data_IF_045505714925
#
_entry.id   IF_045505714925
#
_cell.length_a   1.000
_cell.length_b   1.000
_cell.length_c   1.000
_cell.angle_alpha   90.00
_cell.angle_beta   90.00
_cell.angle_gamma   90.00
#
_symmetry.space_group_name_H-M   'P 1'
#
loop_
_entity.id
_entity.type
_entity.pdbx_description
1 polymer ?
#
# COMPACT_ATOMS: atom_id res chain seq x y z
N UNK A 1 13.71 18.97 -15.46
CA UNK A 1 13.66 17.43 -14.69
C UNK A 1 12.11 17.30 -15.07
N UNK A 2 11.79 15.51 -14.64
CA UNK A 2 10.63 15.37 -14.44
C UNK A 2 9.89 15.95 -13.00
N UNK A 3 8.77 16.16 -13.29
CA UNK A 3 7.63 16.37 -11.72
C UNK A 3 8.33 15.37 -10.49
N UNK A 4 7.66 15.44 -9.51
CA UNK A 4 7.67 13.70 -8.24
C UNK A 4 6.86 12.46 -9.14
N UNK A 5 6.31 13.36 -9.20
CA UNK A 5 4.64 12.26 -10.42
C UNK A 5 4.80 11.72 -11.06
N UNK A 6 5.83 12.60 -12.71
CA UNK A 6 6.33 12.06 -13.55
C UNK A 6 7.00 10.97 -13.21
N UNK A 7 8.21 11.38 -12.29
CA UNK A 7 9.07 9.72 -11.80
C UNK A 7 8.48 8.60 -11.61
N UNK A 8 7.62 8.96 -10.72
CA UNK A 8 6.31 7.81 -10.26
C UNK A 8 5.67 7.21 -11.06
N UNK A 9 5.19 8.13 -12.31
CA UNK A 9 4.39 7.32 -13.28
C UNK A 9 5.37 6.93 -14.50
N UNK A 10 6.53 7.08 -14.45
CA UNK A 10 7.48 6.09 -15.47
C UNK A 10 8.37 5.40 -14.69
N UNK A 11 8.55 5.67 -14.03
CA UNK A 11 10.18 4.91 -13.34
C UNK A 11 9.74 3.17 -13.26
N UNK A 12 8.49 2.97 -11.77
CA UNK A 12 7.87 1.62 -11.56
C UNK A 12 7.58 1.27 -13.20
N UNK A 13 7.13 1.96 -13.66
CA UNK A 13 6.04 1.28 -15.25
C UNK A 13 7.24 0.87 -16.41
N UNK A 14 8.27 1.59 -16.64
CA UNK A 14 9.22 0.84 -17.58
C UNK A 14 10.04 -0.39 -16.63
N UNK A 15 9.74 -0.26 -15.38
CA UNK A 15 11.02 -1.57 -14.43
C UNK A 15 9.77 -2.94 -14.78
N UNK A 16 8.48 -2.49 -14.41
CA UNK A 16 7.26 -3.47 -14.72
C UNK A 16 7.02 -4.21 -16.48
N UNK A 17 7.78 -3.20 -17.05
CA UNK A 17 7.80 -3.70 -18.75
C UNK A 17 9.00 -4.61 -18.77
N UNK A 18 10.11 -4.48 -18.64
CA UNK A 18 11.03 -5.52 -18.38
C UNK A 18 11.57 -6.84 -17.98
N UNK A 19 10.75 -6.69 -16.57
CA UNK A 19 10.10 -7.34 -15.72
C UNK A 19 9.11 -8.35 -16.81
N UNK A 20 8.02 -7.57 -17.38
CA UNK A 20 6.73 -8.63 -18.28
C UNK A 20 8.01 -9.21 -19.36
N UNK A 21 8.47 -8.05 -20.30
CA UNK A 21 9.04 -8.87 -21.43
C UNK A 21 10.72 -10.03 -21.24
N UNK A 22 11.01 -10.02 -20.47
CA UNK A 22 12.13 -10.85 -19.93
C UNK A 22 11.24 -12.08 -19.06
N UNK A 23 10.61 -12.09 -17.98
CA UNK A 23 9.97 -12.63 -17.65
C UNK A 23 9.30 -14.33 -18.39
N UNK A 24 8.93 -13.59 -19.33
CA UNK A 24 8.39 -14.85 -20.41
C UNK A 24 7.02 -14.86 -19.60
N UNK A 25 6.30 -13.81 -18.55
CA UNK A 25 4.52 -13.88 -18.29
C UNK A 25 3.92 -13.30 -19.47
N UNK A 26 2.67 -13.56 -19.21
CA UNK A 26 1.41 -13.12 -20.11
C UNK A 26 0.49 -11.78 -19.73
N UNK A 27 1.50 -11.72 -18.42
CA UNK A 27 0.70 -9.87 -17.88
C UNK A 27 0.96 -10.04 -16.52
N UNK A 28 -0.03 -9.31 -15.96
CA UNK A 28 -0.16 -8.99 -14.60
C UNK A 28 -1.49 -9.41 -13.81
N UNK A 29 -2.02 -9.85 -12.65
CA UNK A 29 -2.87 -9.79 -11.59
C UNK A 29 -2.82 -8.90 -10.33
N UNK A 30 -3.64 -7.95 -10.27
CA UNK A 30 -3.50 -7.17 -8.70
C UNK A 30 -5.21 -7.34 -8.43
N UNK A 31 -5.10 -7.74 -7.01
CA UNK A 31 -6.35 -7.59 -6.01
C UNK A 31 -6.24 -5.97 -5.86
N UNK A 32 -7.68 -5.47 -6.91
CA UNK A 32 -8.17 -4.24 -6.84
C UNK A 32 -9.17 -3.90 -5.31
N UNK A 33 -8.77 -3.14 -4.66
CA UNK A 33 -9.68 -2.70 -3.44
C UNK A 33 -10.59 -1.93 -3.58
N UNK A 34 -9.95 -0.80 -4.84
CA UNK A 34 -10.79 0.37 -4.60
C UNK A 34 -10.22 1.42 -3.46
N UNK A 35 -9.17 1.18 -3.05
CA UNK A 35 -8.23 2.06 -2.15
C UNK A 35 -7.08 2.59 -3.11
N UNK A 36 -6.71 3.77 -2.19
CA UNK A 36 -5.80 4.77 -2.59
C UNK A 36 -4.36 3.27 -3.82
N UNK A 37 -3.83 2.81 -2.55
CA UNK A 37 -2.53 2.21 -3.34
C UNK A 37 -2.63 1.23 -4.31
N UNK A 38 -3.69 0.21 -3.96
CA UNK A 38 -4.07 -0.63 -5.49
C UNK A 38 -4.54 0.13 -6.63
N UNK A 39 -5.20 1.51 -6.42
CA UNK A 39 -5.15 2.51 -7.16
C UNK A 39 -4.14 2.81 -8.09
N UNK A 40 -3.17 2.97 -7.22
CA UNK A 40 -1.73 3.57 -7.94
C UNK A 40 -1.14 2.33 -8.35
N UNK A 41 -1.26 1.20 -8.46
CA UNK A 41 -0.71 0.29 -8.73
C UNK A 41 -1.56 0.37 -10.36
N UNK A 42 -2.56 0.13 -10.56
CA UNK A 42 -3.35 -0.08 -11.90
C UNK A 42 -3.35 1.16 -12.70
N UNK A 43 -2.86 2.43 -12.12
CA UNK A 43 -2.32 3.49 -12.95
C UNK A 43 -0.65 3.10 -13.46
N UNK A 44 -0.26 2.73 -12.66
CA UNK A 44 1.29 2.53 -13.36
C UNK A 44 1.47 1.43 -14.30
N UNK A 45 0.23 0.55 -14.45
CA UNK A 45 0.16 -0.66 -15.56
C UNK A 45 -0.40 -0.07 -16.47
N UNK A 46 -1.24 1.00 -16.71
CA UNK A 46 -1.71 2.29 -17.65
C UNK A 46 -1.02 2.72 -18.10
N UNK A 47 0.27 3.96 -17.36
CA UNK A 47 1.62 4.31 -17.80
C UNK A 47 2.46 3.63 -18.78
N UNK A 48 2.18 2.13 -17.70
CA UNK A 48 3.39 1.47 -18.89
C UNK A 48 2.17 0.65 -20.68
N UNK A 49 1.24 1.10 -20.42
CA UNK A 49 0.34 0.53 -21.54
C UNK A 49 0.62 2.17 -22.70
N UNK A 50 0.46 3.49 -21.66
CA UNK A 50 0.78 4.14 -22.35
C UNK A 50 2.39 4.60 -22.99
N UNK A 51 3.19 4.07 -22.42
CA UNK A 51 4.58 4.33 -23.06
C UNK A 51 4.88 3.38 -23.85
N UNK A 52 4.38 1.89 -23.96
CA UNK A 52 4.21 1.16 -24.94
C UNK A 52 3.40 1.48 -26.23
N UNK A 53 2.64 2.25 -25.90
CA UNK A 53 1.56 2.72 -27.05
C UNK A 53 2.38 3.99 -28.18
N UNK A 54 3.00 4.84 -27.57
CA UNK A 54 4.31 5.40 -27.86
C UNK A 54 5.09 5.32 -28.77
N UNK A 55 5.76 4.26 -27.96
CA UNK A 55 7.22 3.12 -28.79
C UNK A 55 6.20 2.35 -29.79
N UNK A 56 5.33 1.86 -30.16
CA UNK A 56 4.82 1.86 -31.19
C UNK A 56 4.33 2.48 -32.16
N UNK A 57 3.86 3.91 -31.95
CA UNK A 57 3.64 5.33 -32.60
C UNK A 57 5.49 5.63 -33.44
N UNK A 58 6.53 5.38 -32.79
CA UNK A 58 7.58 5.44 -33.31
C UNK A 58 8.18 4.32 -34.29
N UNK A 59 7.16 3.28 -34.56
CA UNK A 59 8.05 2.02 -35.08
C UNK A 59 9.08 1.65 -34.47
N UNK A 60 9.41 1.17 -33.04
CA UNK A 60 10.36 0.81 -32.45
C UNK A 60 10.13 -1.07 -32.31
N UNK A 61 10.97 -1.67 -33.33
CA UNK A 61 10.92 -3.06 -33.88
C UNK A 61 11.50 -3.80 -32.44
N UNK A 62 12.23 -3.58 -31.17
CA UNK A 62 12.14 -4.24 -30.48
C UNK A 62 10.90 -4.19 -28.78
N UNK A 63 10.02 -3.30 -29.46
CA UNK A 63 9.06 -3.38 -28.17
C UNK A 63 7.63 -3.61 -28.85
N UNK A 64 7.63 -4.09 -30.30
CA UNK A 64 6.58 -4.72 -31.46
C UNK A 64 7.19 -5.89 -30.71
N UNK A 65 8.14 -6.72 -31.20
CA UNK A 65 8.77 -7.85 -31.29
C UNK A 65 8.18 -8.30 -29.93
N UNK A 66 8.45 -7.99 -28.73
CA UNK A 66 8.34 -8.23 -27.69
C UNK A 66 6.76 -8.46 -27.10
N UNK A 67 6.06 -7.12 -27.66
CA UNK A 67 4.20 -7.65 -27.70
C UNK A 67 3.82 -8.38 -28.61
N UNK A 68 4.36 -8.87 -30.16
CA UNK A 68 3.99 -9.77 -30.34
C UNK A 68 4.28 -11.41 -29.95
N UNK A 69 5.45 -11.67 -29.17
CA UNK A 69 5.66 -12.81 -28.49
C UNK A 69 4.47 -12.94 -26.86
N UNK A 70 4.47 -11.50 -26.54
CA UNK A 70 3.76 -11.51 -25.24
C UNK A 70 2.04 -11.57 -25.34
N UNK A 71 1.78 -10.97 -26.60
CA UNK A 71 -0.05 -10.99 -26.89
C UNK A 71 -0.54 -12.25 -28.14
N UNK A 72 0.93 -12.73 -28.59
CA UNK A 72 0.61 -13.56 -29.84
C UNK A 72 -0.68 -12.77 -30.68
N UNK A 73 -0.35 -11.93 -31.48
CA UNK A 73 -0.75 -11.29 -32.23
C UNK A 73 -0.04 -10.85 -33.00
N UNK A 74 -0.43 -10.25 -34.36
CA UNK A 74 -0.02 -9.89 -35.60
C UNK A 74 1.14 -8.16 -35.46
N UNK A 75 2.07 -7.70 -36.00
CA UNK A 75 2.01 -6.40 -36.05
C UNK A 75 1.39 -5.62 -36.35
N UNK A 76 0.08 -6.18 -37.29
CA UNK A 76 -0.54 -5.28 -38.02
C UNK A 76 -1.93 -4.90 -37.28
N UNK A 77 -2.23 -5.59 -36.09
CA UNK A 77 -2.92 -5.77 -35.21
C UNK A 77 -2.38 -4.79 -34.03
N UNK A 78 -1.39 -5.19 -33.56
CA UNK A 78 -0.34 -4.39 -32.70
C UNK A 78 -0.58 -2.48 -33.10
N UNK A 79 -0.19 -2.09 -34.05
CA UNK A 79 -0.53 -0.89 -34.33
C UNK A 79 -1.48 -0.25 -34.22
N UNK A 80 -2.67 -1.31 -33.97
CA UNK A 80 -3.97 -0.57 -33.86
C UNK A 80 -4.60 -0.76 -32.56
N UNK A 81 -3.78 -0.54 -31.68
CA UNK A 81 -3.99 -1.20 -29.88
C UNK A 81 -4.10 0.21 -29.59
N UNK A 82 -4.91 0.87 -28.77
CA UNK A 82 -4.67 1.82 -27.78
C UNK A 82 -4.18 1.60 -27.09
N UNK A 83 -3.60 2.55 -25.35
CA UNK A 83 -3.33 2.00 -24.12
C UNK A 83 -4.64 1.29 -23.58
N UNK A 84 -5.46 1.38 -23.94
CA UNK A 84 -6.46 0.91 -22.94
C UNK A 84 -6.96 -1.17 -23.17
N UNK A 85 -6.42 -1.27 -24.75
CA UNK A 85 -6.76 -2.40 -25.56
C UNK A 85 -5.46 -2.84 -24.88
N UNK A 86 -4.43 -2.40 -25.10
CA UNK A 86 -2.90 -3.07 -24.23
C UNK A 86 -3.31 -3.56 -22.64
N UNK A 87 -3.38 -2.37 -22.09
CA UNK A 87 -4.11 -3.03 -20.45
C UNK A 87 -5.44 -4.26 -20.59
N UNK A 88 -6.17 -4.12 -21.56
CA UNK A 88 -7.01 -5.05 -21.15
C UNK A 88 -6.44 -6.85 -21.61
N UNK A 89 -5.59 -7.10 -22.34
CA UNK A 89 -4.80 -7.83 -22.92
C UNK A 89 -3.45 -8.69 -21.96
N UNK A 90 -2.91 -7.68 -21.23
CA UNK A 90 -2.02 -7.39 -20.16
C UNK A 90 -2.37 -7.44 -18.95
N UNK A 91 -3.56 -7.29 -18.39
CA UNK A 91 -3.54 -6.95 -16.89
C UNK A 91 -5.01 -7.17 -16.35
N UNK A 92 -5.11 -8.03 -15.56
CA UNK A 92 -5.84 -8.44 -14.50
C UNK A 92 -6.39 -8.56 -13.13
N UNK A 93 -7.59 -7.82 -13.21
CA UNK A 93 -7.48 -7.25 -11.71
C UNK A 93 -8.82 -7.96 -11.14
N UNK A 94 -9.10 -7.94 -9.36
CA UNK A 94 -10.19 -8.57 -9.26
C UNK A 94 -10.25 -8.34 -7.79
N UNK A 95 -11.45 -7.85 -7.74
CA UNK A 95 -12.37 -7.47 -5.77
C UNK A 95 -12.82 -8.17 -5.49
N UNK A 96 -12.34 -8.68 -4.41
CA UNK A 96 -12.32 -9.65 -3.70
C UNK A 96 -13.48 -9.63 -2.40
N UNK A 97 -14.18 -8.92 -2.64
CA UNK A 97 -15.48 -8.89 -0.79
C UNK A 97 -15.28 -9.88 -0.27
N UNK A 98 -15.59 -9.51 1.17
CA UNK A 98 -16.34 -10.24 2.37
C UNK A 98 -17.68 -9.53 2.67
N UNK A 99 -17.97 -9.87 3.67
CA UNK A 99 -19.38 -9.84 4.52
C UNK A 99 -18.95 -8.39 4.74
N UNK A 100 -17.62 -7.67 4.98
CA UNK A 100 -17.96 -6.63 5.76
C UNK A 100 -17.14 -5.42 4.83
N UNK A 101 -17.40 -5.63 3.63
CA UNK A 101 -16.77 -4.72 2.37
C UNK A 101 -18.18 -3.69 2.12
N UNK A 102 -17.58 -2.80 1.85
CA UNK A 102 -19.10 -1.47 1.95
C UNK A 102 -19.26 -1.92 -0.18
N UNK A 103 -20.12 -0.90 -0.10
CA UNK A 103 -20.55 -0.96 -1.85
C UNK A 103 -19.66 -0.11 -2.44
N UNK A 104 -19.35 1.01 -1.85
CA UNK A 104 -18.55 2.04 -2.27
C UNK A 104 -17.08 1.92 -2.61
N UNK A 105 -16.57 0.88 -2.08
CA UNK A 105 -15.15 -0.03 -2.81
C UNK A 105 -15.45 -0.37 -3.73
N UNK A 106 -15.95 -0.96 -3.54
CA UNK A 106 -16.20 -2.05 -5.15
C UNK A 106 -16.58 -1.36 -6.07
N UNK A 107 -17.60 -0.16 -5.77
CA UNK A 107 -18.13 0.49 -6.85
C UNK A 107 -16.61 1.43 -7.18
N UNK A 108 -15.92 1.50 -6.72
CA UNK A 108 -14.82 2.49 -7.10
C UNK A 108 -13.54 1.62 -7.82
N UNK A 109 -13.57 0.64 -7.03
CA UNK A 109 -12.59 -0.50 -8.00
C UNK A 109 -13.14 -0.61 -9.42
N UNK A 110 -14.62 -1.04 -9.52
CA UNK A 110 -15.18 -1.14 -10.73
C UNK A 110 -15.04 -0.55 -11.76
N UNK A 111 -15.19 1.02 -11.67
CA UNK A 111 -15.18 1.96 -12.09
C UNK A 111 -13.69 2.21 -12.33
N UNK A 112 -12.82 2.35 -12.04
CA UNK A 112 -11.57 1.91 -12.64
C UNK A 112 -11.02 1.53 -13.48
N UNK A 113 -11.38 -0.29 -12.85
CA UNK A 113 -11.21 -0.89 -13.88
C UNK A 113 -11.74 -1.41 -15.56
N UNK A 114 -12.77 -0.89 -15.00
CA UNK A 114 -13.47 -0.30 -16.39
C UNK A 114 -13.01 0.52 -17.14
N UNK A 115 -12.43 1.79 -16.84
CA UNK A 115 -11.82 3.06 -17.38
C UNK A 115 -10.62 2.76 -18.02
N UNK A 116 -10.07 2.00 -17.49
CA UNK A 116 -8.41 1.83 -17.74
C UNK A 116 -8.53 0.56 -18.67
N UNK A 117 -9.46 -0.65 -18.93
CA UNK A 117 -10.11 -1.31 -19.51
C UNK A 117 -9.64 -2.88 -19.38
N UNK A 118 -8.65 -2.98 -17.61
CA UNK A 118 -8.80 -4.48 -17.64
C UNK A 118 -9.74 -5.13 -17.19
N UNK A 119 -9.19 -6.85 -17.21
CA UNK A 119 -10.43 -7.91 -17.18
C UNK A 119 -10.68 -7.56 -16.08
N UNK A 120 -11.71 -7.07 -15.38
CA UNK A 120 -12.20 -7.26 -14.12
C UNK A 120 -13.01 -8.20 -13.44
N UNK A 121 -12.66 -9.10 -12.32
CA UNK A 121 -12.99 -9.99 -11.79
C UNK A 121 -13.74 -9.48 -10.25
N UNK A 122 -14.67 -10.48 -9.43
CA UNK A 122 -14.89 -10.27 -8.67
C UNK A 122 -15.37 -11.87 -7.97
N UNK A 123 -14.54 -12.04 -6.79
CA UNK A 123 -14.48 -13.29 -6.24
C UNK A 123 -15.04 -13.04 -4.70
N UNK A 124 -15.57 -13.57 -4.50
CA UNK A 124 -16.28 -13.63 -2.92
C UNK A 124 -15.42 -14.77 -2.21
N UNK A 125 -14.73 -14.00 -1.20
CA UNK A 125 -14.23 -15.06 0.10
C UNK A 125 -14.77 -15.43 1.39
N UNK A 126 -16.24 -15.31 1.82
CA UNK A 126 -16.83 -15.54 2.70
C UNK A 126 -17.13 -16.61 2.90
N UNK A 127 -17.26 -18.01 2.02
CA UNK A 127 -17.40 -19.55 2.15
C UNK A 127 -16.24 -19.92 2.42
N UNK A 128 -14.61 -19.28 1.61
CA UNK A 128 -13.35 -20.01 1.95
C UNK A 128 -13.10 -19.58 3.61
N UNK A 129 -13.41 -18.19 3.77
CA UNK A 129 -13.16 -17.52 5.35
C UNK A 129 -13.89 -18.44 6.35
N UNK A 130 -15.02 -18.46 5.89
CA UNK A 130 -15.95 -18.97 6.91
C UNK A 130 -15.73 -20.93 7.17
N UNK A 131 -15.35 -21.43 6.26
CA UNK A 131 -15.30 -23.21 5.82
C UNK A 131 -13.63 -23.19 6.84
N UNK A 132 -12.43 -22.28 6.80
CA UNK A 132 -11.25 -21.91 7.17
C UNK A 132 -11.44 -21.84 8.88
N UNK A 133 -12.41 -20.93 9.27
CA UNK A 133 -12.76 -20.31 10.80
C UNK A 133 -13.55 -21.55 11.42
N UNK A 134 -14.46 -22.08 10.81
CA UNK A 134 -15.63 -23.59 11.37
C UNK A 134 -13.96 -24.64 11.61
N UNK A 135 -13.61 -25.00 10.59
CA UNK A 135 -12.53 -26.20 10.66
C UNK A 135 -11.66 -25.74 11.83
N UNK A 136 -11.19 -24.56 11.83
CA UNK A 136 -10.13 -24.08 13.24
C UNK A 136 -11.03 -23.90 14.32
N UNK A 137 -12.13 -23.74 14.58
CA UNK A 137 -13.32 -23.60 15.56
C UNK A 137 -13.60 -25.14 16.23
N UNK A 138 -13.44 -26.21 14.94
CA UNK A 138 -13.61 -27.55 15.12
C UNK A 138 -12.36 -28.50 15.54
N UNK A 139 -11.54 -28.12 15.26
CA UNK A 139 -10.32 -28.63 15.41
C UNK A 139 -9.23 -28.23 16.95
N UNK A 140 -9.93 -26.87 17.47
CA UNK A 140 -9.17 -26.26 18.60
C UNK A 140 -10.43 -26.98 20.10
N UNK A 141 -11.82 -27.31 19.57
CA UNK A 141 -12.42 -27.80 20.33
C UNK A 141 -12.93 -26.51 21.08
N UNK A 142 -13.23 -25.28 20.30
CA UNK A 142 -13.46 -24.33 21.20
C UNK A 142 -14.95 -24.16 21.35
N UNK A 143 -15.48 -23.66 22.48
CA UNK A 143 -16.53 -23.44 22.78
C UNK A 143 -17.60 -22.52 22.24
N UNK A 144 -17.13 -21.63 21.18
CA UNK A 144 -17.92 -20.70 20.54
C UNK A 144 -16.79 -20.62 19.59
N UNK A 145 -17.74 -20.01 18.16
CA UNK A 145 -17.21 -19.30 17.00
C UNK A 145 -16.22 -17.65 17.89
N UNK A 146 -15.34 -17.62 17.10
CA UNK A 146 -14.40 -16.42 17.51
C UNK A 146 -15.45 -15.02 16.22
N UNK A 147 -15.25 -14.02 17.36
CA UNK A 147 -15.65 -12.87 17.12
C UNK A 147 -14.99 -11.50 17.14
N UNK A 148 -15.59 -10.63 16.06
CA UNK A 148 -15.11 -9.30 15.99
C UNK A 148 -15.64 -8.51 17.68
N UNK A 149 -14.64 -7.39 18.01
CA UNK A 149 -14.35 -6.76 18.82
C UNK A 149 -15.39 -5.71 19.29
N UNK A 150 -16.11 -5.35 17.92
CA UNK A 150 -17.67 -4.83 17.64
C UNK A 150 -18.67 -5.79 17.73
N UNK A 151 -18.55 -7.28 18.11
CA UNK A 151 -19.42 -7.92 18.67
C UNK A 151 -19.16 -8.66 19.67
N UNK A 152 -18.21 -7.93 20.75
CA UNK A 152 -18.02 -8.76 21.88
C UNK A 152 -17.19 -9.44 21.14
N UNK A 153 -16.44 -9.76 21.04
CA UNK A 153 -14.98 -10.74 20.79
C UNK A 153 -14.18 -10.00 21.18
N UNK A 154 -12.86 -11.14 21.51
CA UNK A 154 -11.81 -10.41 22.62
C UNK A 154 -10.48 -10.03 21.04
N UNK A 155 -9.68 -8.80 21.40
CA UNK A 155 -8.91 -8.44 20.34
C UNK A 155 -7.90 -9.53 19.55
N UNK A 156 -7.85 -10.56 20.32
CA UNK A 156 -6.91 -11.93 19.48
C UNK A 156 -8.15 -12.08 18.42
N UNK A 157 -8.93 -12.73 18.82
CA UNK A 157 -10.44 -12.97 17.96
C UNK A 157 -10.27 -12.06 16.84
N UNK A 158 -10.68 -10.90 17.09
CA UNK A 158 -10.87 -9.96 15.91
C UNK A 158 -9.62 -9.86 14.89
N UNK A 159 -8.49 -9.86 15.42
CA UNK A 159 -6.78 -9.67 14.85
C UNK A 159 -7.31 -11.25 13.98
N UNK A 160 -7.22 -12.12 14.53
CA UNK A 160 -7.20 -13.60 14.05
C UNK A 160 -8.69 -14.00 12.62
N UNK A 161 -9.62 -12.83 12.71
CA UNK A 161 -10.61 -12.50 11.73
C UNK A 161 -10.41 -12.05 10.96
N UNK A 162 -9.58 -10.82 10.72
CA UNK A 162 -9.25 -9.98 10.17
C UNK A 162 -7.82 -10.52 8.84
N UNK A 163 -7.58 -11.24 10.02
CA UNK A 163 -5.78 -11.83 9.38
C UNK A 163 -6.37 -12.95 8.56
N UNK A 164 -7.28 -14.39 8.57
CA UNK A 164 -7.70 -15.17 8.03
C UNK A 164 -8.32 -14.52 6.62
N UNK A 165 -8.94 -13.44 6.22
CA UNK A 165 -9.84 -12.90 5.29
C UNK A 165 -8.52 -12.22 4.55
N UNK A 166 -7.73 -11.32 4.96
CA UNK A 166 -6.30 -11.32 4.02
C UNK A 166 -5.60 -12.45 3.56
N UNK A 167 -5.29 -13.04 4.22
CA UNK A 167 -4.91 -14.20 3.50
C UNK A 167 -5.89 -15.12 2.79
N UNK A 168 -6.99 -15.38 2.78
CA UNK A 168 -7.90 -16.02 2.00
C UNK A 168 -7.97 -15.20 0.74
N UNK A 169 -7.97 -13.75 0.48
CA UNK A 169 -7.40 -13.19 -0.69
C UNK A 169 -6.29 -13.65 -1.24
N UNK A 170 -4.75 -13.59 -0.63
CA UNK A 170 -3.60 -14.30 -1.10
C UNK A 170 -3.76 -15.57 -2.07
N UNK A 171 -4.67 -16.38 -1.00
CA UNK A 171 -4.12 -17.51 -1.48
C UNK A 171 -5.51 -17.97 -3.13
N UNK A 172 -6.80 -17.05 -2.88
CA UNK A 172 -7.35 -16.73 -3.90
C UNK A 172 -6.70 -16.64 -5.40
N UNK A 173 -6.17 -15.27 -5.03
CA UNK A 173 -5.27 -14.41 -5.90
C UNK A 173 -4.68 -15.40 -6.76
N UNK A 174 -3.53 -16.18 -6.40
CA UNK A 174 -2.54 -16.62 -7.23
C UNK A 174 -3.16 -17.95 -7.71
N UNK A 175 -4.15 -18.94 -7.35
CA UNK A 175 -5.71 -19.78 -7.87
C UNK A 175 -5.65 -19.45 -8.85
N UNK A 176 -6.18 -17.92 -8.65
CA UNK A 176 -6.85 -17.53 -10.04
C UNK A 176 -5.91 -16.44 -11.21
N UNK A 177 -4.99 -16.34 -10.39
CA UNK A 177 -3.39 -15.98 -11.53
C UNK A 177 -3.01 -16.87 -12.24
N UNK A 178 -3.21 -18.63 -11.51
CA UNK A 178 -2.57 -19.95 -12.46
C UNK A 178 -3.97 -20.31 -12.91
N UNK A 179 -5.01 -20.24 -13.18
CA UNK A 179 -5.84 -20.93 -13.66
C UNK A 179 -6.26 -19.69 -15.05
N UNK A 180 -6.40 -18.32 -14.90
CA UNK A 180 -6.67 -17.80 -15.76
C UNK A 180 -6.07 -17.59 -17.44
N UNK A 181 -5.05 -17.92 -17.38
CA UNK A 181 -4.32 -18.49 -18.38
C UNK A 181 -4.87 -18.97 -19.35
N UNK A 182 -5.68 -20.47 -18.96
CA UNK A 182 -6.46 -21.32 -19.37
C UNK A 182 -7.75 -20.77 -19.62
N UNK A 183 -8.20 -19.77 -19.31
CA UNK A 183 -9.65 -19.62 -20.16
C UNK A 183 -9.19 -18.71 -20.89
N UNK A 184 -8.44 -17.90 -20.89
CA UNK A 184 -7.84 -17.03 -22.37
C UNK A 184 -7.13 -17.00 -23.32
N UNK A 185 -6.51 -18.36 -23.06
CA UNK A 185 -5.28 -18.74 -24.07
C UNK A 185 -4.16 -18.11 -24.25
N UNK A 186 -3.66 -17.49 -22.52
CA UNK A 186 -2.33 -16.96 -22.54
C UNK A 186 -1.50 -18.07 -22.63
N UNK A 187 -0.38 -17.55 -23.33
CA UNK A 187 0.93 -18.61 -23.54
C UNK A 187 1.45 -19.17 -22.24
N UNK A 188 1.64 -18.01 -21.15
CA UNK A 188 1.89 -17.85 -19.72
C UNK A 188 1.29 -17.64 -18.97
N UNK A 189 1.80 -18.14 -17.42
CA UNK A 189 1.17 -17.38 -16.21
C UNK A 189 1.07 -15.82 -16.04
N UNK A 190 0.52 -15.73 -15.50
CA UNK A 190 0.58 -14.00 -14.57
C UNK A 190 1.41 -13.64 -13.57
N UNK A 191 1.70 -12.41 -13.59
CA UNK A 191 2.39 -12.15 -12.35
C UNK A 191 1.76 -11.08 -11.19
N UNK A 192 2.02 -11.86 -10.23
CA UNK A 192 1.31 -11.08 -8.78
C UNK A 192 1.75 -9.69 -8.78
N UNK A 193 0.86 -8.67 -8.50
CA UNK A 193 1.37 -7.38 -7.93
C UNK A 193 1.00 -6.83 -6.53
N UNK A 194 1.86 -6.45 -5.83
CA UNK A 194 1.41 -6.03 -4.77
C UNK A 194 1.31 -5.06 -4.55
N UNK A 195 0.58 -4.06 -3.83
CA UNK A 195 -0.29 -2.66 -3.18
C UNK A 195 0.31 -2.15 -1.90
N UNK A 196 1.32 -2.49 -1.13
CA UNK A 196 1.91 -2.25 0.20
C UNK A 196 2.57 -1.20 -0.34
N UNK A 197 2.40 0.19 0.62
CA UNK A 197 3.50 1.26 0.19
C UNK A 197 4.39 1.52 1.56
N UNK A 198 5.42 1.92 1.06
CA UNK A 198 6.75 2.14 2.06
C UNK A 198 6.43 2.47 3.37
N UNK A 199 5.20 3.12 4.25
CA UNK A 199 4.99 3.54 5.50
C UNK A 199 4.37 2.35 6.23
N UNK A 200 3.55 1.77 5.71
CA UNK A 200 2.96 0.37 5.71
C UNK A 200 3.88 -0.48 6.29
N UNK A 201 4.82 -0.86 5.24
CA UNK A 201 5.81 -1.52 5.26
C UNK A 201 6.40 -1.48 6.54
N UNK A 202 7.58 -0.29 6.62
CA UNK A 202 8.06 0.58 7.70
C UNK A 202 7.57 -0.07 8.92
N UNK A 203 6.62 0.42 9.18
CA UNK A 203 5.54 0.28 10.34
C UNK A 203 5.43 -1.15 10.40
N UNK A 204 5.55 -2.07 9.72
CA UNK A 204 4.82 -3.58 9.27
C UNK A 204 3.69 -3.51 9.75
N UNK A 205 2.31 -2.70 8.85
CA UNK A 205 1.09 -2.90 9.51
C UNK A 205 0.46 -3.43 7.66
N UNK A 206 0.56 -4.23 8.07
CA UNK A 206 0.00 -5.35 7.01
C UNK A 206 0.31 -7.06 8.06
N UNK A 207 -0.77 -7.82 7.25
CA UNK A 207 -0.93 -9.44 7.76
C UNK A 207 0.32 -9.97 6.80
N UNK A 208 1.10 -10.57 7.81
CA UNK A 208 2.56 -11.31 7.25
C UNK A 208 1.44 -12.50 6.04
N UNK A 209 2.07 -12.80 5.23
CA UNK A 209 1.62 -13.46 3.89
C UNK A 209 -0.04 -12.92 3.28
N UNK A 210 -0.82 -12.12 3.67
CA UNK A 210 -1.59 -11.54 3.13
C UNK A 210 -0.86 -10.50 1.40
N UNK A 211 -2.48 -10.08 0.94
CA UNK A 211 -1.90 -9.54 -0.96
C UNK A 211 -1.12 -7.92 -0.48
N UNK A 212 -0.29 -8.03 0.97
CA UNK A 212 1.06 -7.39 0.51
C UNK A 212 2.22 -8.48 0.28
N UNK A 213 2.09 -9.62 0.16
CA UNK A 213 2.96 -10.27 -0.76
C UNK A 213 2.31 -10.81 -2.06
N UNK A 214 3.30 -10.76 -2.78
CA UNK A 214 3.28 -10.97 -4.75
C UNK A 214 4.97 -11.21 -4.63
N UNK A 215 4.51 -11.45 -6.29
CA UNK A 215 6.10 -11.59 -7.25
C UNK A 215 6.49 -10.41 -7.21
N UNK A 216 5.88 -9.04 -7.10
CA UNK A 216 6.60 -7.59 -7.69
C UNK A 216 5.59 -6.79 -6.55
N UNK A 217 6.43 -5.68 -6.21
CA UNK A 217 5.76 -4.39 -5.47
C UNK A 217 6.66 -3.33 -6.26
N UNK A 218 5.66 -2.61 -7.38
CA UNK A 218 5.88 -1.53 -7.88
C UNK A 218 5.62 -0.14 -7.10
N UNK A 219 5.16 0.37 -5.62
CA UNK A 219 4.73 0.41 -5.49
C UNK A 219 5.60 0.76 -3.51
N UNK A 220 6.45 -0.07 -3.69
CA UNK A 220 6.60 -0.76 -2.33
C UNK A 220 8.44 -0.05 -1.40
N UNK A 221 8.35 1.02 -2.35
CA UNK A 221 9.63 2.45 -1.49
C UNK A 221 8.65 3.89 -1.70
N UNK A 222 7.07 3.80 -2.38
CA UNK A 222 6.54 4.92 -1.99
C UNK A 222 6.04 5.62 -1.16
N UNK A 223 6.14 6.78 -1.04
CA UNK A 223 5.35 7.06 0.63
C UNK A 223 3.70 7.25 0.16
N UNK A 224 2.97 7.01 1.23
CA UNK A 224 1.41 7.13 1.20
C UNK A 224 1.03 9.14 0.47
N UNK A 225 2.41 9.75 1.20
CA UNK A 225 1.81 10.85 0.79
C UNK A 225 2.08 11.18 -0.84
N UNK A 226 3.12 10.52 -1.29
CA UNK A 226 3.59 10.69 -2.98
C UNK A 226 2.74 9.95 -3.57
N UNK A 227 2.09 8.81 -3.17
CA UNK A 227 1.11 7.99 -3.60
C UNK A 227 -0.25 8.52 -4.28
N UNK A 228 -0.41 10.12 -2.87
CA UNK A 228 -1.76 10.60 -3.36
C UNK A 228 -1.51 11.67 -4.19
N UNK A 229 -0.18 11.90 -4.33
CA UNK A 229 -0.08 13.49 -5.31
C UNK A 229 0.26 12.58 -6.70
N UNK A 230 0.65 11.51 -6.38
CA UNK A 230 0.02 10.27 -7.80
C UNK A 230 -0.96 10.29 -8.53
N UNK A 231 -2.22 10.14 -7.62
CA UNK A 231 -3.12 9.45 -7.63
C UNK A 231 -3.86 10.88 -8.68
N UNK A 232 -3.44 12.53 -8.06
CA UNK A 232 -4.22 13.13 -8.34
C UNK A 232 -3.62 13.64 -10.21
N UNK A 233 -2.23 12.97 -9.98
CA UNK A 233 -1.17 13.47 -11.33
C UNK A 233 -1.93 12.30 -12.28
N UNK A 234 -2.39 11.16 -12.13
CA UNK A 234 -2.89 10.40 -13.33
C UNK A 234 -4.57 10.69 -13.35
N UNK A 235 -5.15 11.34 -12.62
CA UNK A 235 -6.73 11.89 -12.94
C UNK A 235 -6.38 12.65 -13.78
N UNK A 236 -5.47 13.86 -13.46
CA UNK A 236 -5.29 14.98 -14.51
C UNK A 236 -4.68 14.97 -15.88
N UNK A 237 -3.67 14.13 -15.66
CA UNK A 237 -2.54 13.42 -16.16
C UNK A 237 -2.68 12.53 -17.47
N UNK A 238 -2.42 11.23 -16.88
CA UNK A 238 -2.37 10.22 -17.48
C UNK A 238 -3.44 9.86 -17.66
N UNK A 239 -4.75 10.32 -17.39
CA UNK A 239 -6.09 10.04 -18.21
C UNK A 239 -6.48 10.15 -19.66
N UNK A 240 -5.76 11.61 -19.87
CA UNK A 240 -5.49 11.80 -21.17
C UNK A 240 -5.01 10.78 -22.51
N UNK A 241 -3.77 10.00 -21.95
CA UNK A 241 -3.89 8.63 -22.72
C UNK A 241 -5.26 7.78 -22.89
N UNK A 242 -6.53 8.31 -22.45
CA UNK A 242 -7.85 7.03 -22.85
C UNK A 242 -8.49 8.35 -23.83
N UNK A 243 -9.40 7.53 -24.73
CA UNK A 243 -10.66 8.32 -25.34
C UNK A 243 -11.28 9.19 -24.64
N UNK A 244 -11.99 9.96 -24.89
CA UNK A 244 -13.03 10.90 -23.84
C UNK A 244 -13.77 10.14 -22.99
N UNK A 245 -14.62 9.24 -23.05
CA UNK A 245 -15.65 8.80 -21.93
C UNK A 245 -14.63 7.88 -21.11
N UNK A 246 -13.85 7.61 -21.23
CA UNK A 246 -13.04 6.20 -20.29
C UNK A 246 -12.27 7.50 -19.68
N UNK A 247 -11.37 8.48 -20.01
CA UNK A 247 -10.49 9.63 -19.42
C UNK A 247 -11.17 10.17 -18.64
N UNK A 248 -12.63 10.42 -18.58
CA UNK A 248 -13.45 11.42 -17.82
C UNK A 248 -13.93 10.04 -16.42
N UNK A 249 -13.99 8.91 -16.87
CA UNK A 249 -14.87 8.30 -16.05
C UNK A 249 -13.06 7.56 -15.14
N UNK A 250 -12.05 7.86 -15.24
CA UNK A 250 -11.09 7.08 -14.59
C UNK A 250 -10.78 8.60 -13.55
N UNK A 251 -10.64 9.81 -14.49
CA UNK A 251 -10.58 11.09 -13.40
C UNK A 251 -12.30 10.78 -12.31
N UNK A 252 -13.08 10.69 -12.60
CA UNK A 252 -14.19 10.89 -11.61
C UNK A 252 -13.69 9.77 -10.64
N UNK A 253 -13.63 8.17 -10.96
CA UNK A 253 -13.24 7.48 -10.11
C UNK A 253 -12.05 7.99 -9.16
N UNK A 254 -10.82 8.17 -10.04
CA UNK A 254 -9.44 8.23 -8.87
C UNK A 254 -9.97 9.84 -7.96
N UNK A 255 -10.57 10.73 -8.44
CA UNK A 255 -10.92 12.02 -7.77
C UNK A 255 -11.63 11.39 -6.01
N UNK A 256 -12.77 10.12 -6.57
CA UNK A 256 -13.31 9.61 -5.84
C UNK A 256 -12.12 8.09 -4.29
N UNK A 257 -11.31 7.81 -4.92
CA UNK A 257 -10.55 6.93 -4.23
C UNK A 257 -9.69 8.27 -3.32
N UNK A 258 -9.16 9.19 -4.04
CA UNK A 258 -8.00 10.18 -3.23
C UNK A 258 -9.08 11.28 -2.47
N UNK A 259 -10.43 11.20 -2.29
CA UNK A 259 -10.77 11.97 -1.17
C UNK A 259 -11.65 10.85 -0.11
N UNK A 260 -11.66 9.34 -0.80
CA UNK A 260 -11.86 8.13 0.27
C UNK A 260 -10.93 8.45 1.82
N UNK A 261 -11.58 8.11 3.02
CA UNK A 261 -10.62 7.54 3.83
C UNK A 261 -10.16 6.04 3.66
N UNK A 262 -8.63 6.26 3.94
CA UNK A 262 -7.95 4.96 4.19
C UNK A 262 -8.29 3.99 5.41
N UNK A 263 -8.62 2.79 4.98
CA UNK A 263 -9.79 1.75 5.67
C UNK A 263 -9.18 0.22 4.71
N UNK A 264 -9.04 -0.92 6.01
CA UNK A 264 -8.67 -2.26 5.03
C UNK A 264 -10.40 -2.97 5.00
N UNK A 265 -11.40 -2.30 5.65
CA UNK A 265 -12.43 -3.45 5.38
C UNK A 265 -12.45 -4.11 6.10
N UNK A 266 -11.82 -4.59 7.21
CA UNK A 266 -11.54 -5.89 7.66
C UNK A 266 -12.65 -6.36 8.64
N UNK A 267 -13.47 -5.74 9.28
CA UNK A 267 -13.87 -5.64 10.76
C UNK A 267 -15.72 -5.09 10.10
N UNK A 268 -16.98 -5.32 10.83
CA UNK A 268 -17.64 -5.47 10.83
C UNK A 268 -18.33 -4.00 10.56
N UNK A 269 -19.43 -3.33 9.36
CA UNK A 269 -19.89 -2.43 8.97
C UNK A 269 -20.53 -1.80 10.08
N UNK A 270 -20.84 -0.75 10.60
CA UNK A 270 -21.77 0.00 11.72
C UNK A 270 -23.02 -0.59 11.35
N UNK A 271 -24.15 0.02 11.99
CA UNK A 271 -26.00 -0.37 11.99
C UNK A 271 -26.06 0.21 10.99
N UNK A 272 -25.68 0.97 10.26
CA UNK A 272 -26.14 2.03 9.62
C UNK A 272 -25.08 1.79 8.09
N UNK A 273 -24.38 0.71 7.84
CA UNK A 273 -23.27 0.65 7.08
C UNK A 273 -22.26 1.13 6.50
N UNK A 274 -21.72 2.00 7.66
CA UNK A 274 -20.67 2.99 7.51
C UNK A 274 -19.13 1.98 7.67
N UNK A 275 -18.23 2.30 7.41
CA UNK A 275 -16.70 1.82 7.37
C UNK A 275 -16.54 2.40 9.12
N UNK A 276 -15.89 1.62 9.84
CA UNK A 276 -15.95 2.14 11.36
C UNK A 276 -13.57 2.09 11.34
N UNK A 277 -13.45 1.02 10.73
CA UNK A 277 -11.92 1.23 10.38
C UNK A 277 -11.28 1.95 9.89
N UNK A 278 -10.44 2.64 10.03
CA UNK A 278 -9.32 3.88 10.16
C UNK A 278 -7.74 3.31 10.50
N UNK A 279 -6.77 3.38 9.22
CA UNK A 279 -5.81 2.73 9.49
C UNK A 279 -4.97 3.76 10.26
N UNK A 280 -4.97 5.27 9.94
CA UNK A 280 -4.06 5.89 11.07
C UNK A 280 -4.46 5.68 12.39
N UNK A 281 -5.83 6.13 12.78
CA UNK A 281 -5.93 5.32 14.39
C UNK A 281 -5.77 4.12 14.75
N UNK A 282 -5.59 3.01 13.92
CA UNK A 282 -4.97 1.63 14.30
C UNK A 282 -3.49 1.55 14.33
N UNK A 283 -3.02 2.75 13.61
CA UNK A 283 -1.44 2.33 13.46
C UNK A 283 -1.08 3.42 14.98
N UNK A 284 -2.19 4.12 15.24
CA UNK A 284 -1.60 5.19 16.08
C UNK A 284 -0.43 6.28 15.72
N UNK A 285 -0.42 6.73 14.40
CA UNK A 285 0.33 7.42 13.79
C UNK A 285 -0.08 7.88 12.44
N UNK A 286 0.26 8.98 11.88
CA UNK A 286 -0.34 9.77 10.78
C UNK A 286 0.54 9.04 9.76
N UNK A 287 -0.04 8.73 8.77
CA UNK A 287 1.27 8.96 7.26
C UNK A 287 1.94 9.80 6.99
N UNK A 288 2.12 11.38 7.67
CA UNK A 288 3.13 12.36 7.54
C UNK A 288 3.80 12.10 8.62
N UNK A 289 3.69 11.66 9.75
CA UNK A 289 4.47 11.45 10.93
C UNK A 289 5.37 9.68 10.59
N UNK A 290 4.99 8.70 10.06
CA UNK A 290 5.98 7.73 9.67
C UNK A 290 6.36 8.13 8.36
N UNK A 291 6.10 8.86 7.56
CA UNK A 291 7.02 9.27 6.76
C UNK A 291 8.33 10.32 6.98
N UNK A 292 8.07 11.30 8.01
CA UNK A 292 8.92 11.68 8.97
C UNK A 292 10.14 11.10 9.70
N UNK A 293 9.11 10.39 10.71
CA UNK A 293 10.39 9.16 11.04
C UNK A 293 10.83 7.85 10.21
N UNK A 294 10.30 8.28 8.96
CA UNK A 294 11.34 7.09 8.17
C UNK A 294 12.43 7.87 7.50
N UNK A 295 12.49 8.51 6.86
CA UNK A 295 13.20 9.84 6.78
C UNK A 295 14.61 10.17 8.23
N UNK A 296 14.04 10.45 9.12
CA UNK A 296 15.00 10.72 10.73
C UNK A 296 15.51 9.55 10.56
N UNK A 297 15.34 8.15 10.69
CA UNK A 297 15.56 6.57 10.61
C UNK A 297 16.53 6.09 10.06
N UNK A 298 16.57 6.89 8.75
CA UNK A 298 17.49 6.25 7.39
C UNK A 298 18.11 6.68 6.95
N UNK A 299 17.41 8.28 6.36
CA UNK A 299 18.81 9.40 5.71
C UNK A 299 19.36 10.04 7.25
N UNK A 300 18.92 10.48 8.31
CA UNK A 300 19.60 10.69 9.39
C UNK A 300 20.11 10.02 10.48
N UNK A 301 20.14 8.63 9.90
CA UNK A 301 20.36 7.69 11.01
C UNK A 301 20.23 7.99 12.55
N UNK A 302 18.75 8.22 12.73
CA UNK A 302 18.35 8.57 13.91
C UNK A 302 17.84 6.81 14.99
N UNK A 303 18.62 6.96 15.79
CA UNK A 303 17.75 6.17 16.90
C UNK A 303 16.59 6.74 18.05
N UNK A 304 16.28 5.63 18.80
CA UNK A 304 14.89 6.38 19.11
C UNK A 304 15.38 7.88 19.82
N UNK A 305 16.56 8.00 20.74
CA UNK A 305 16.95 9.03 21.24
C UNK A 305 17.17 10.40 20.73
N UNK A 306 18.20 10.13 19.85
CA UNK A 306 18.51 10.87 19.03
C UNK A 306 17.35 11.47 17.85
N UNK A 307 16.42 10.50 17.37
CA UNK A 307 15.40 11.44 16.85
C UNK A 307 14.12 12.02 17.68
N UNK A 308 14.39 11.51 19.07
CA UNK A 308 13.37 13.07 19.92
C UNK A 308 14.65 13.91 20.06
N UNK A 309 15.73 14.01 19.85
CA UNK A 309 16.34 15.06 19.72
C UNK A 309 16.15 16.45 18.28
N UNK A 310 16.49 15.38 17.40
CA UNK A 310 16.10 16.00 15.79
C UNK A 310 14.41 16.46 16.12
N UNK A 311 13.65 16.18 16.79
CA UNK A 311 12.11 16.51 16.67
C UNK A 311 12.14 17.51 17.65
N UNK A 312 12.94 17.47 18.75
CA UNK A 312 12.51 18.46 19.88
C UNK A 312 13.39 20.48 18.98
N UNK A 313 14.25 20.11 18.37
CA UNK A 313 15.13 20.91 17.77
C UNK A 313 14.81 21.26 16.02
N UNK A 314 13.15 21.17 16.36
CA UNK A 314 12.31 21.86 15.11
C UNK A 314 12.15 20.83 14.19
N UNK A 315 12.41 19.64 13.59
CA UNK A 315 11.98 18.91 12.83
C UNK A 315 9.89 18.66 13.06
N UNK A 316 9.65 18.42 13.93
CA UNK A 316 8.11 18.45 14.23
C UNK A 316 7.28 19.40 13.32
N UNK A 317 7.90 20.29 12.98
CA UNK A 317 7.37 21.77 12.16
C UNK A 317 6.87 21.22 10.97
N UNK A 318 7.50 19.81 10.55
CA UNK A 318 6.91 19.36 9.15
C UNK A 318 5.36 18.15 9.20
N UNK A 319 5.29 18.00 10.36
CA UNK A 319 3.97 17.63 10.74
C UNK A 319 3.07 18.25 11.89
N UNK A 320 3.30 19.75 11.92
CA UNK A 320 2.34 20.41 12.78
C UNK A 320 0.77 19.99 12.41
N UNK A 321 0.17 20.17 11.52
CA UNK A 321 -1.11 19.65 11.37
C UNK A 321 -1.33 18.68 11.89
N UNK A 322 -0.50 17.91 12.37
CA UNK A 322 -0.91 16.31 13.06
C UNK A 322 -1.07 16.52 14.12
N UNK A 323 -0.27 17.48 15.03
CA UNK A 323 0.07 17.65 16.27
C UNK A 323 -1.78 18.40 17.10
N UNK A 324 -2.04 17.71 18.43
CA UNK A 324 -3.06 17.93 18.77
C UNK A 324 -2.86 19.46 19.52
N UNK A 325 -3.77 20.25 19.54
CA UNK A 325 -3.99 21.68 19.81
C UNK A 325 -3.52 21.63 21.50
N UNK A 326 -3.93 20.76 22.27
CA UNK A 326 -3.35 20.41 23.66
C UNK A 326 -2.51 20.51 24.25
N UNK A 327 -1.65 20.01 23.29
CA UNK A 327 -0.26 19.61 23.23
C UNK A 327 0.53 21.09 22.85
N UNK A 328 -0.03 22.16 22.22
CA UNK A 328 0.32 23.49 21.37
C UNK A 328 0.16 24.74 23.08
N UNK A 329 1.12 25.42 22.87
CA UNK A 329 0.77 27.03 23.54
C UNK A 329 0.40 28.07 22.51
N UNK A 330 -0.44 28.81 23.34
CA UNK A 330 -0.93 30.26 22.64
C UNK A 330 0.59 30.50 21.28
N UNK A 331 1.27 30.44 21.81
CA UNK A 331 2.51 31.01 20.57
C UNK A 331 2.82 29.69 19.80
N UNK A 332 2.34 28.37 20.09
CA UNK A 332 3.23 27.28 19.30
C UNK A 332 4.05 26.92 19.18
N UNK A 333 4.84 27.18 20.51
CA UNK A 333 6.66 26.90 20.72
C UNK A 333 6.19 25.54 20.98
N UNK A 334 7.59 25.21 21.29
CA UNK A 334 8.07 23.94 21.93
C UNK A 334 8.13 24.05 23.19
N UNK A 335 6.98 22.69 23.92
CA UNK A 335 6.94 22.80 25.48
C UNK A 335 6.53 21.75 25.95
N UNK A 336 7.00 21.25 27.19
CA UNK A 336 6.82 19.97 27.47
C UNK A 336 5.58 19.21 27.05
N UNK A 337 4.30 19.74 26.80
CA UNK A 337 3.32 18.39 26.39
C UNK A 337 3.60 18.20 25.30
N UNK A 338 4.00 18.65 24.04
CA UNK A 338 4.51 18.48 22.37
C UNK A 338 5.71 17.79 22.93
N UNK A 339 6.61 17.95 23.92
CA UNK A 339 7.79 17.26 23.76
C UNK A 339 7.49 15.85 24.50
N UNK A 340 6.52 15.71 25.49
CA UNK A 340 6.16 14.23 26.14
C UNK A 340 5.39 13.99 25.00
N UNK A 341 4.47 14.53 24.50
CA UNK A 341 3.50 13.87 22.68
C UNK A 341 4.44 13.29 21.75
N UNK A 342 5.34 13.94 21.14
CA UNK A 342 6.96 13.58 20.33
C UNK A 342 7.11 12.37 20.69
N UNK A 343 7.98 12.09 22.07
CA UNK A 343 8.56 11.14 23.18
C UNK A 343 7.33 9.77 22.48
N UNK A 344 6.31 10.32 23.36
CA UNK A 344 5.26 8.76 23.22
C UNK A 344 5.26 8.24 21.94
N UNK A 345 5.20 9.34 20.15
CA UNK A 345 4.92 8.59 19.16
C UNK A 345 6.39 8.22 18.96
N UNK A 346 7.91 8.53 19.39
CA UNK A 346 8.74 8.03 19.10
C UNK A 346 8.78 6.71 19.79
N UNK A 347 8.71 6.82 20.92
CA UNK A 347 8.44 5.44 21.46
C UNK A 347 7.23 4.08 20.92
N UNK A 348 6.51 4.59 20.46
CA UNK A 348 5.12 3.72 20.09
C UNK A 348 6.08 3.67 18.53
N UNK A 349 6.70 4.33 17.31
CA UNK A 349 7.33 3.98 16.54
C UNK A 349 8.52 2.62 16.26
N UNK A 350 8.96 3.24 17.73
CA UNK A 350 10.23 2.18 17.71
C UNK A 350 9.72 0.53 17.92
N UNK A 351 8.58 1.10 18.95
CA UNK A 351 8.82 -0.57 19.82
C UNK A 351 7.48 -0.91 18.51
N UNK A 352 6.83 -0.76 17.61
CA UNK A 352 6.12 -1.24 16.90
C UNK A 352 7.07 -1.09 15.25
N UNK A 353 7.91 -0.63 15.14
CA UNK A 353 8.88 -1.27 13.88
C UNK A 353 9.23 -2.49 14.61
N UNK A 354 9.97 -2.75 15.97
CA UNK A 354 10.76 -3.60 16.70
C UNK A 354 9.82 -5.18 16.44
N UNK A 355 8.63 -5.20 17.09
CA UNK A 355 7.74 -6.40 17.03
C UNK A 355 7.44 -6.40 15.65
N UNK A 356 7.44 -5.65 14.37
CA UNK A 356 6.87 -6.05 12.47
C UNK A 356 7.91 -6.07 12.18
N UNK A 357 9.62 -5.73 12.28
CA UNK A 357 10.32 -5.85 11.62
C UNK A 357 10.42 -7.34 10.59
N UNK A 358 9.92 -8.80 11.66
CA UNK A 358 10.35 -10.14 11.14
C UNK A 358 9.28 -10.01 10.07
N UNK A 359 8.08 -9.08 9.39
CA UNK A 359 7.35 -8.91 8.14
C UNK A 359 8.03 -8.52 6.82
N UNK A 360 9.26 -7.57 7.29
CA UNK A 360 9.76 -7.29 5.74
C UNK A 360 10.93 -7.98 5.47
N UNK A 361 11.30 -9.16 5.84
CA UNK A 361 12.56 -10.34 5.64
C UNK A 361 11.22 -11.22 4.60
N UNK A 362 10.12 -11.17 4.33
CA UNK A 362 9.43 -11.38 3.41
C UNK A 362 9.07 -10.46 2.80
N UNK A 363 8.69 -9.99 2.28
CA UNK A 363 8.04 -8.25 1.35
C UNK A 363 8.46 -8.97 0.23
N UNK A 364 7.25 -8.67 -0.58
CA UNK A 364 7.96 -8.76 -2.14
C UNK A 364 9.17 -7.88 -2.78
N UNK A 365 10.02 -8.14 -3.64
CA UNK A 365 11.11 -7.43 -4.36
C UNK A 365 10.09 -6.35 -4.67
N UNK A 366 10.58 -4.84 -4.25
CA UNK A 366 9.62 -3.33 -4.64
C UNK A 366 10.63 -2.76 -5.50
N UNK A 367 9.98 -2.15 -6.68
CA UNK A 367 11.09 -1.12 -7.06
C UNK A 367 11.42 0.02 -6.17
N UNK A 368 12.69 0.57 -6.42
CA UNK A 368 13.49 1.74 -5.56
C UNK A 368 13.29 2.85 -6.16
N UNK A 369 12.34 3.29 -5.04
CA UNK A 369 12.70 5.48 -5.01
C UNK A 369 13.34 6.07 -4.04
N UNK A 370 12.25 5.87 -2.50
CA UNK A 370 12.91 6.85 -2.15
C UNK A 370 14.54 6.08 -0.89
N UNK A 371 15.22 7.25 -0.50
CA UNK A 371 15.76 7.24 -0.10
C UNK A 371 16.19 6.56 1.30
N UNK A 372 15.06 6.48 1.89
CA UNK A 372 14.48 6.11 3.27
C UNK A 372 13.38 4.38 3.27
N UNK A 373 13.52 3.88 2.10
CA UNK A 373 13.43 2.29 1.53
C UNK A 373 13.61 1.39 3.11
N UNK A 374 12.55 0.40 3.24
CA UNK A 374 12.95 -0.48 4.61
C UNK A 374 12.84 -2.04 3.79
N UNK A 375 13.21 -2.10 2.75
CA UNK A 375 13.90 -3.22 2.10
C UNK A 375 14.37 -3.99 2.81
N UNK A 376 14.89 -4.98 3.29
CA UNK A 376 15.89 -5.62 3.86
C UNK A 376 17.00 -6.67 3.35
N UNK A 377 16.71 -7.18 2.20
CA UNK A 377 17.52 -8.00 1.04
C UNK A 377 18.51 -7.23 0.60
N UNK A 378 18.51 -5.84 0.67
CA UNK A 378 19.06 -5.05 -0.44
C UNK A 378 19.98 -3.78 0.39
N UNK A 379 18.99 -2.82 0.79
CA UNK A 379 19.13 -1.33 1.28
C UNK A 379 19.21 -0.71 2.26
N UNK A 380 18.37 -2.03 3.39
CA UNK A 380 18.01 -1.62 4.54
C UNK A 380 18.34 -2.64 5.82
N UNK A 381 19.54 -3.05 5.18
CA UNK A 381 19.93 -4.88 6.40
C UNK A 381 19.92 -4.48 7.94
N UNK A 382 18.91 -5.14 8.61
CA UNK A 382 18.72 -4.83 10.01
C UNK A 382 18.56 -5.96 10.76
N UNK A 383 18.64 -5.82 12.67
CA UNK A 383 18.12 -7.24 12.51
C UNK A 383 16.66 -7.10 12.35
N UNK A 384 16.19 -8.38 12.94
CA UNK A 384 14.88 -8.66 12.87
C UNK A 384 14.28 -9.31 13.97
N UNK A 385 15.17 -9.34 15.02
CA UNK A 385 14.93 -9.98 16.31
C UNK A 385 15.44 -8.86 17.12
N UNK A 386 14.34 -7.76 17.75
CA UNK A 386 14.62 -6.51 18.69
C UNK A 386 14.12 -7.24 20.03
N UNK A 387 14.93 -5.93 21.27
CA UNK A 387 13.79 -5.90 22.29
C UNK A 387 13.03 -4.57 21.94
N UNK A 388 11.90 -5.21 22.21
CA UNK A 388 10.87 -4.49 21.67
C UNK A 388 10.49 -3.24 22.55
N UNK A 389 10.48 -3.51 23.75
CA UNK A 389 10.74 -2.65 25.26
C UNK A 389 11.88 -1.21 25.21
N UNK A 390 12.89 -1.22 24.44
CA UNK A 390 13.96 -0.25 23.92
C UNK A 390 14.28 0.35 25.35
N UNK A 391 14.50 -0.57 26.52
CA UNK A 391 14.93 -0.23 28.10
C UNK A 391 15.46 1.24 28.28
N UNK A 392 16.67 0.67 27.55
CA UNK A 392 18.01 1.85 27.99
C UNK A 392 17.58 3.14 27.22
N UNK A 393 17.04 3.12 25.85
CA UNK A 393 16.93 4.47 25.15
C UNK A 393 15.46 5.69 25.38
N UNK A 394 14.65 4.03 25.88
CA UNK A 394 13.40 5.07 26.39
C UNK A 394 13.84 5.57 27.77
N UNK A 395 14.45 5.43 28.55
CA UNK A 395 14.56 5.66 29.59
C UNK A 395 15.33 6.84 29.61
N UNK A 396 16.50 6.92 28.50
CA UNK A 396 17.31 8.33 28.06
C UNK A 396 16.34 9.58 27.60
N UNK A 397 15.49 8.90 26.99
CA UNK A 397 14.37 9.79 26.57
C UNK A 397 13.38 10.57 27.63
N UNK A 398 13.24 9.68 28.39
CA UNK A 398 13.13 10.17 29.46
C UNK A 398 13.25 11.14 30.86
N UNK A 399 14.59 10.93 30.50
CA UNK A 399 15.70 12.35 31.42
C UNK A 399 16.06 13.03 30.19
N UNK A 400 15.97 13.22 29.17
CA UNK A 400 16.33 14.24 28.34
C UNK A 400 14.42 15.31 28.61
N UNK A 401 13.80 14.56 28.48
CA UNK A 401 12.39 15.55 28.69
C UNK A 401 12.64 16.29 29.63
N UNK A 402 12.43 15.40 30.87
CA UNK A 402 12.70 16.09 32.21
C UNK A 402 13.87 17.19 32.72
N UNK A 403 14.75 16.70 31.86
CA UNK A 403 15.79 17.81 32.10
C UNK A 403 15.54 18.89 30.84
N UNK A 404 15.13 18.86 30.00
CA UNK A 404 14.84 20.16 28.83
C UNK A 404 13.61 20.70 29.63
N UNK A 405 12.39 20.21 30.67
CA UNK A 405 11.43 20.46 31.10
C UNK A 405 11.84 21.22 32.08
N UNK A 406 12.60 21.44 32.76
CA UNK A 406 13.55 22.28 33.99
C UNK A 406 14.57 23.12 34.05
N UNK A 407 15.05 23.43 32.29
CA UNK A 407 15.57 24.92 31.76
C UNK A 407 14.70 25.88 31.11
N UNK A 408 13.65 25.12 30.45
CA UNK A 408 12.49 26.30 30.47
C UNK A 408 12.04 26.63 31.38
N UNK A 409 11.64 25.84 32.92
CA UNK A 409 10.87 26.64 33.58
C UNK A 409 11.96 27.67 34.68
N UNK A 410 13.39 27.81 34.15
CA UNK A 410 14.39 28.66 34.75
C UNK A 410 14.91 29.76 33.45
N UNK A 411 14.05 29.82 32.05
CA UNK A 411 14.11 31.19 31.22
C UNK A 411 13.14 31.65 31.59
#
# INVERSE_FOLDING_TARGET
MLRPEEEISKGPALWLWDILRRSGSAGFFLCLSGGLDSASVACLVLSLCSEISSEIQLNNSEVIQALQRILNCSESDIHKLTPRDLCSRIFFTCYMPSENSSAETRCRAFQLAQAIGSHHLIADIDDAVSSLVKTATQSLSLSRLPRFTVQGGEARESLALQNVQARSRMVLSYLMAQLIPQQHQLSSGLLMLSSGNLDECLRGYLTKYDCSSADLNPIGSISKKDLRTFIYYCAESLSRCLDPPYSTQMKEALQRIASAQPTAELIPLDSSGNIQQNDEADMGLTYNMLSLFGRLRKIESCGPYSMLCRLLDGAWMEVKDDIPEDCLDENRLMNVRLASFLSSKVKWFFRMYAINRHKTTVLPPAYHTEAYNADDNRFDLRPFLYPADWTHQFVRMDLLIRDWGNQLHHM
#
